data_IF_713819976145
#
_entry.id   IF_713819976145
#
_cell.length_a   1.000
_cell.length_b   1.000
_cell.length_c   1.000
_cell.angle_alpha   90.00
_cell.angle_beta   90.00
_cell.angle_gamma   90.00
#
_symmetry.space_group_name_H-M   'P 1'
#
loop_
_entity.id
_entity.type
_entity.pdbx_description
1 polymer ?
#
# COMPACT_ATOMS: atom_id res chain seq x y z
N UNK A 1 -5.75 -8.05 -33.28
CA UNK A 1 -5.79 -8.93 -34.16
C UNK A 1 -4.71 -9.85 -34.06
N UNK A 2 -3.41 -9.75 -34.33
CA UNK A 2 -1.90 -9.94 -33.96
C UNK A 2 -1.91 -10.73 -32.39
N UNK A 3 -2.36 -9.72 -31.41
CA UNK A 3 -2.29 -9.90 -29.81
C UNK A 3 -3.23 -11.24 -29.62
N UNK A 4 -4.27 -11.06 -30.43
CA UNK A 4 -5.31 -12.60 -30.16
C UNK A 4 -5.01 -13.93 -30.48
N UNK A 5 -4.20 -13.30 -31.77
CA UNK A 5 -4.07 -14.90 -32.51
C UNK A 5 -2.60 -15.34 -31.47
N UNK A 6 -1.62 -14.61 -31.40
CA UNK A 6 -0.56 -14.76 -30.00
C UNK A 6 -0.95 -15.46 -28.62
N UNK A 7 -1.85 -15.29 -28.16
CA UNK A 7 -2.99 -15.60 -26.88
C UNK A 7 -2.96 -16.87 -26.98
N UNK A 8 -4.18 -16.70 -28.08
CA UNK A 8 -4.87 -18.59 -28.52
C UNK A 8 -3.56 -19.64 -28.78
N UNK A 9 -2.26 -19.09 -29.33
CA UNK A 9 -1.04 -19.86 -29.68
C UNK A 9 -0.25 -20.33 -28.46
N UNK A 10 -0.60 -19.35 -27.14
CA UNK A 10 0.51 -19.39 -25.95
C UNK A 10 -0.68 -20.64 -25.19
N UNK A 11 -1.78 -20.15 -25.26
CA UNK A 11 -2.45 -20.94 -24.36
C UNK A 11 -2.32 -22.45 -24.94
N UNK A 12 -2.66 -22.67 -26.47
CA UNK A 12 -2.65 -24.34 -27.05
C UNK A 12 -1.52 -24.57 -26.19
N UNK A 13 -0.46 -23.95 -27.01
CA UNK A 13 0.81 -24.39 -26.34
C UNK A 13 1.17 -24.87 -25.15
N UNK A 14 0.47 -24.34 -23.91
CA UNK A 14 0.28 -24.54 -22.31
C UNK A 14 -0.74 -25.52 -22.20
N UNK A 15 -1.76 -25.98 -22.48
CA UNK A 15 -2.42 -27.12 -22.73
C UNK A 15 -1.81 -28.18 -23.58
N UNK A 16 -1.02 -28.17 -24.40
CA UNK A 16 -0.41 -29.19 -24.93
C UNK A 16 0.73 -29.95 -23.99
N UNK A 17 1.82 -28.65 -23.41
CA UNK A 17 2.56 -29.62 -22.51
C UNK A 17 2.03 -29.79 -20.95
N UNK A 18 1.06 -29.54 -20.57
CA UNK A 18 -0.15 -30.10 -19.39
C UNK A 18 -0.25 -31.34 -19.91
N UNK A 19 -1.19 -31.65 -21.02
CA UNK A 19 -1.23 -32.99 -21.48
C UNK A 19 -0.13 -34.04 -21.84
N UNK A 20 0.49 -33.47 -22.19
CA UNK A 20 1.95 -34.43 -21.98
C UNK A 20 2.46 -34.76 -20.69
N UNK A 21 2.68 -33.46 -19.54
CA UNK A 21 2.85 -33.80 -18.81
C UNK A 21 2.08 -35.08 -17.71
N UNK A 22 0.71 -34.65 -17.76
CA UNK A 22 0.00 -35.60 -16.92
C UNK A 22 0.20 -36.90 -17.35
N UNK A 23 0.35 -37.37 -18.94
CA UNK A 23 0.52 -38.50 -19.52
C UNK A 23 1.98 -39.44 -18.96
N UNK A 24 2.91 -38.50 -18.98
CA UNK A 24 4.11 -38.83 -18.13
C UNK A 24 3.95 -39.51 -17.04
N UNK A 25 3.54 -38.83 -15.82
CA UNK A 25 3.12 -39.03 -14.82
C UNK A 25 2.11 -40.42 -14.45
N UNK A 26 0.86 -40.29 -15.40
CA UNK A 26 -0.02 -41.14 -15.54
C UNK A 26 0.94 -42.79 -15.41
N UNK A 27 1.87 -42.55 -16.91
CA UNK A 27 2.69 -43.64 -16.66
C UNK A 27 3.60 -44.12 -16.17
N UNK A 28 4.16 -43.45 -15.26
CA UNK A 28 4.96 -43.69 -14.04
C UNK A 28 3.85 -44.00 -13.22
N UNK A 29 3.14 -44.25 -12.88
CA UNK A 29 1.43 -44.36 -11.87
C UNK A 29 1.27 -45.34 -12.08
N UNK A 30 1.35 -45.99 -13.35
CA UNK A 30 0.95 -47.16 -13.66
C UNK A 30 2.36 -48.26 -13.48
N UNK A 31 3.23 -48.12 -13.63
CA UNK A 31 4.85 -48.55 -13.29
C UNK A 31 5.06 -48.72 -12.01
N UNK A 32 4.73 -47.70 -11.07
CA UNK A 32 5.62 -48.08 -9.81
C UNK A 32 3.78 -48.31 -9.05
N UNK A 33 2.36 -48.01 -9.42
CA UNK A 33 1.66 -48.25 -8.59
C UNK A 33 1.25 -47.37 -7.82
N UNK A 34 1.68 -46.39 -7.67
CA UNK A 34 1.97 -45.25 -6.70
C UNK A 34 1.02 -44.05 -7.05
N UNK A 35 0.08 -43.33 -6.55
CA UNK A 35 -0.59 -42.09 -6.78
C UNK A 35 0.62 -40.99 -6.33
N UNK A 36 0.03 -40.27 -7.27
CA UNK A 36 0.88 -39.11 -7.55
C UNK A 36 0.31 -37.55 -7.74
N UNK A 37 -0.50 -37.35 -7.24
CA UNK A 37 -1.98 -36.39 -7.27
C UNK A 37 -1.28 -35.00 -7.32
N UNK A 38 -0.07 -34.48 -6.18
CA UNK A 38 0.39 -33.13 -6.02
C UNK A 38 1.39 -33.41 -7.65
N UNK A 39 2.13 -33.95 -8.13
CA UNK A 39 2.89 -34.28 -8.94
C UNK A 39 2.26 -34.26 -10.66
N UNK A 40 0.83 -34.65 -10.44
CA UNK A 40 -0.01 -34.47 -11.46
C UNK A 40 -0.49 -33.33 -12.20
N UNK A 41 -1.53 -32.52 -11.04
CA UNK A 41 -2.12 -31.35 -10.94
C UNK A 41 -0.94 -30.28 -10.99
N UNK A 42 -0.50 -29.91 -9.75
CA UNK A 42 -0.10 -28.96 -9.27
C UNK A 42 1.63 -28.51 -9.62
N UNK A 43 2.26 -29.61 -10.42
CA UNK A 43 3.75 -29.49 -10.81
C UNK A 43 3.67 -29.68 -12.66
N UNK A 44 1.93 -29.42 -12.85
CA UNK A 44 2.00 -29.05 -14.53
C UNK A 44 2.76 -27.89 -15.22
N UNK A 45 3.39 -27.95 -16.05
CA UNK A 45 3.51 -26.57 -16.73
C UNK A 45 2.50 -24.60 -16.49
N UNK A 46 1.14 -25.21 -16.25
CA UNK A 46 0.56 -23.90 -16.71
C UNK A 46 0.10 -23.55 -14.98
N UNK A 47 0.28 -24.78 -13.98
CA UNK A 47 0.54 -24.36 -12.89
C UNK A 47 1.64 -23.79 -12.33
N UNK A 48 2.60 -24.34 -12.93
CA UNK A 48 4.24 -24.03 -12.68
C UNK A 48 4.19 -22.49 -12.66
N UNK A 49 3.91 -21.65 -14.33
CA UNK A 49 3.52 -20.43 -15.07
C UNK A 49 2.82 -19.88 -13.47
N UNK A 50 1.87 -19.81 -13.69
CA UNK A 50 0.52 -19.49 -12.54
C UNK A 50 1.49 -19.07 -11.37
N UNK A 51 2.16 -19.96 -10.09
CA UNK A 51 2.60 -19.80 -8.98
C UNK A 51 3.26 -18.64 -9.17
N UNK A 52 4.43 -18.97 -10.79
CA UNK A 52 5.45 -17.96 -10.25
C UNK A 52 5.05 -16.47 -10.79
N UNK A 53 3.71 -16.03 -11.71
CA UNK A 53 3.02 -14.92 -11.91
C UNK A 53 2.97 -14.31 -10.36
N UNK A 54 2.04 -15.57 -9.07
CA UNK A 54 1.90 -15.41 -7.98
C UNK A 54 2.71 -14.85 -7.31
N UNK A 55 4.07 -15.41 -7.26
CA UNK A 55 5.11 -15.13 -6.55
C UNK A 55 5.80 -13.41 -6.88
N UNK A 56 6.07 -13.40 -8.48
CA UNK A 56 6.44 -12.25 -8.61
C UNK A 56 5.91 -11.21 -8.45
N UNK A 57 4.32 -11.31 -8.39
CA UNK A 57 3.65 -10.15 -8.60
C UNK A 57 3.05 -9.79 -7.06
N UNK A 58 3.39 -10.69 -6.09
CA UNK A 58 3.25 -10.57 -4.65
C UNK A 58 4.56 -9.98 -4.04
N UNK A 59 5.94 -10.40 -4.36
CA UNK A 59 7.00 -9.38 -4.32
C UNK A 59 7.15 -8.05 -4.83
N UNK A 60 6.36 -7.88 -6.05
CA UNK A 60 6.47 -6.64 -6.61
C UNK A 60 5.69 -5.72 -5.98
N UNK A 61 4.38 -6.25 -5.47
CA UNK A 61 3.20 -5.69 -4.64
C UNK A 61 3.74 -5.34 -3.14
N UNK A 62 4.50 -6.12 -2.65
CA UNK A 62 5.34 -5.98 -0.89
C UNK A 62 6.56 -4.79 -1.47
N UNK A 63 7.27 -4.72 -2.10
CA UNK A 63 7.83 -3.82 -2.18
C UNK A 63 7.75 -2.14 -3.00
N UNK A 64 6.74 -2.17 -3.51
CA UNK A 64 5.77 -0.79 -4.12
C UNK A 64 5.49 -0.46 -2.61
N UNK A 65 4.39 -1.41 -1.57
CA UNK A 65 3.43 -0.95 -0.61
C UNK A 65 4.88 -0.67 0.58
N UNK A 66 5.87 -1.13 0.36
CA UNK A 66 6.64 -0.35 1.38
C UNK A 66 7.61 0.92 0.79
N UNK A 67 7.70 0.58 0.00
CA UNK A 67 8.49 2.08 -0.89
C UNK A 67 7.04 3.17 -0.66
N UNK A 68 5.87 3.18 -0.75
CA UNK A 68 5.29 3.92 -0.39
C UNK A 68 4.77 4.69 0.80
N UNK A 69 4.85 3.87 1.50
CA UNK A 69 5.07 3.38 3.16
C UNK A 69 6.31 4.21 4.27
N UNK A 70 7.56 3.90 3.46
CA UNK A 70 8.91 4.66 4.31
C UNK A 70 9.17 5.66 3.25
N UNK A 71 8.67 6.11 2.43
CA UNK A 71 9.30 7.18 1.65
C UNK A 71 8.36 8.45 1.16
N UNK A 72 7.06 7.77 0.27
CA UNK A 72 6.09 8.60 -0.25
C UNK A 72 5.53 9.38 1.17
N UNK A 73 4.77 8.54 2.13
CA UNK A 73 4.12 9.19 3.27
C UNK A 73 4.70 10.47 4.09
N UNK A 74 5.95 9.77 4.78
CA UNK A 74 6.68 10.83 5.09
C UNK A 74 6.25 12.27 4.29
N UNK A 75 7.19 12.20 3.06
CA UNK A 75 6.94 13.54 2.57
C UNK A 75 5.58 13.99 2.33
N UNK A 76 4.69 13.14 2.01
CA UNK A 76 3.43 13.87 2.04
C UNK A 76 2.77 14.67 3.11
N UNK A 77 2.78 13.34 4.34
CA UNK A 77 2.60 13.58 5.62
C UNK A 77 3.09 15.65 6.07
N UNK A 78 4.58 15.19 5.98
CA UNK A 78 5.30 16.69 5.64
C UNK A 78 4.86 18.02 4.83
N UNK A 79 4.23 17.57 3.62
CA UNK A 79 3.57 18.73 3.01
C UNK A 79 2.62 19.06 3.73
N UNK A 80 1.74 18.31 3.64
CA UNK A 80 0.21 18.64 4.74
C UNK A 80 0.27 18.88 6.21
N UNK A 81 1.31 18.74 6.72
CA UNK A 81 1.42 19.42 8.10
C UNK A 81 2.41 20.92 7.41
N UNK A 82 2.76 21.01 6.65
CA UNK A 82 3.12 22.70 6.25
C UNK A 82 2.03 23.60 5.85
N UNK A 83 1.25 22.87 5.15
CA UNK A 83 0.13 23.73 4.72
C UNK A 83 -0.85 23.94 5.56
N UNK A 84 -0.93 23.15 6.43
CA UNK A 84 -1.95 23.20 8.27
C UNK A 84 -1.55 23.96 8.65
N UNK A 85 0.19 24.38 8.71
CA UNK A 85 0.60 24.99 9.82
C UNK A 85 0.54 26.35 9.03
N UNK A 86 0.45 27.01 7.82
CA UNK A 86 0.19 27.83 6.57
C UNK A 86 -1.33 28.79 7.41
N UNK A 87 -2.16 27.49 6.78
CA UNK A 87 -3.19 28.10 7.18
C UNK A 87 -3.61 28.58 8.80
N UNK A 88 -3.00 27.70 9.78
CA UNK A 88 -3.00 28.32 11.33
C UNK A 88 -2.28 29.78 11.40
N UNK A 89 -1.62 29.85 10.51
CA UNK A 89 -0.90 30.90 10.98
C UNK A 89 -2.18 32.19 10.18
N UNK A 90 -2.47 31.98 9.00
CA UNK A 90 -3.73 32.81 8.29
C UNK A 90 -5.02 32.62 9.27
N UNK A 91 -5.26 32.01 10.36
CA UNK A 91 -6.22 31.73 10.60
C UNK A 91 -5.75 33.04 12.24
N UNK A 92 -4.90 33.09 12.77
CA UNK A 92 -4.32 33.50 14.04
C UNK A 92 -4.12 34.78 13.02
N UNK A 93 -3.69 35.02 12.43
CA UNK A 93 -4.06 36.68 11.76
C UNK A 93 -5.18 37.40 11.43
N UNK A 94 -6.31 36.44 10.92
CA UNK A 94 -7.12 36.87 10.55
C UNK A 94 -8.59 37.27 12.68
N UNK A 95 -7.99 36.18 13.03
CA UNK A 95 -9.14 36.10 14.63
C UNK A 95 -8.65 36.52 15.59
N UNK A 96 -7.16 36.66 15.41
CA UNK A 96 -6.28 37.04 16.97
C UNK A 96 -5.83 35.84 17.60
N UNK A 97 -6.48 34.28 16.95
CA UNK A 97 -6.41 32.97 18.10
C UNK A 97 -6.40 31.93 17.35
N UNK A 98 -5.84 30.98 18.22
CA UNK A 98 -5.69 29.76 16.98
C UNK A 98 -7.07 28.74 17.53
N UNK A 99 -7.29 27.77 16.17
CA UNK A 99 -8.50 26.66 16.42
C UNK A 99 -8.40 25.99 17.65
N UNK A 100 -9.45 25.78 18.75
CA UNK A 100 -9.00 24.95 19.61
C UNK A 100 -8.98 23.08 19.57
N UNK A 101 -9.62 22.91 18.00
CA UNK A 101 -9.55 21.63 17.38
C UNK A 101 -8.94 21.73 15.72
N UNK A 102 -8.38 20.44 15.23
CA UNK A 102 -8.12 20.72 14.27
C UNK A 102 -9.44 20.49 12.81
N UNK A 103 -10.55 20.25 13.85
CA UNK A 103 -11.73 19.65 12.74
C UNK A 103 -11.93 21.19 12.54
N UNK A 104 -11.84 22.33 12.97
CA UNK A 104 -12.50 23.60 13.34
C UNK A 104 -11.40 24.19 11.90
N UNK A 105 -10.05 23.74 11.77
CA UNK A 105 -9.43 24.16 10.78
C UNK A 105 -9.54 23.57 9.53
N UNK A 106 -10.25 22.34 9.17
CA UNK A 106 -10.93 21.74 7.75
C UNK A 106 -11.70 22.59 7.62
N UNK A 107 -13.22 21.88 8.94
CA UNK A 107 -14.29 22.72 8.40
C UNK A 107 -14.96 22.06 7.24
N UNK A 108 -15.88 22.65 6.59
CA UNK A 108 -16.72 21.81 5.41
C UNK A 108 -15.88 22.08 4.49
N UNK A 109 -14.70 22.28 4.09
CA UNK A 109 -14.11 22.06 2.52
C UNK A 109 -13.68 21.21 2.25
N UNK A 110 -14.03 20.56 0.95
CA UNK A 110 -13.78 19.10 0.45
C UNK A 110 -12.10 18.82 0.48
N UNK A 111 -11.60 20.01 0.31
CA UNK A 111 -10.23 19.84 -0.22
C UNK A 111 -9.25 18.98 0.97
N UNK A 112 -10.20 19.82 2.47
CA UNK A 112 -9.32 19.72 3.79
C UNK A 112 -9.76 18.49 4.32
N UNK A 113 -10.81 18.03 3.56
CA UNK A 113 -10.77 16.20 4.42
C UNK A 113 -9.73 15.51 4.44
N UNK A 114 -8.71 15.49 3.62
CA UNK A 114 -7.84 14.54 3.45
C UNK A 114 -6.97 15.07 4.95
N UNK A 115 -6.84 16.04 5.81
CA UNK A 115 -6.53 16.42 7.03
C UNK A 115 -6.59 15.98 8.11
N UNK A 116 -7.88 14.90 8.27
CA UNK A 116 -8.10 14.70 9.03
C UNK A 116 -7.37 13.41 9.49
N UNK A 117 -6.26 12.54 8.92
CA UNK A 117 -5.59 11.65 8.69
C UNK A 117 -3.84 11.89 8.18
N UNK A 118 -3.13 11.57 8.08
CA UNK A 118 -1.98 11.26 8.00
C UNK A 118 -1.94 10.41 6.70
N UNK A 119 -0.47 10.40 6.02
CA UNK A 119 -0.65 9.14 4.98
C UNK A 119 -0.95 7.73 5.63
N UNK A 120 -0.92 7.25 6.78
CA UNK A 120 -0.57 6.05 7.05
C UNK A 120 -1.98 6.24 7.56
N UNK A 121 -2.99 6.69 7.16
CA UNK A 121 -4.40 6.36 7.35
C UNK A 121 -4.80 6.96 9.26
N UNK A 122 -4.10 7.48 10.05
CA UNK A 122 -3.94 7.68 11.66
C UNK A 122 -4.16 9.19 11.77
N UNK A 123 -4.82 9.49 12.97
CA UNK A 123 -5.51 10.37 13.10
C UNK A 123 -4.08 11.55 13.48
N UNK A 124 -4.00 13.00 13.47
CA UNK A 124 -2.67 13.91 14.09
C UNK A 124 -3.43 14.32 15.24
N UNK A 125 -2.21 14.36 16.19
CA UNK A 125 -2.01 14.91 17.67
C UNK A 125 -2.18 16.29 17.39
N UNK A 126 -3.11 16.77 17.97
CA UNK A 126 -3.14 18.69 18.00
C UNK A 126 -3.01 19.32 19.25
N UNK A 127 -2.12 20.33 19.15
CA UNK A 127 -1.90 20.93 20.98
C UNK A 127 -1.82 22.66 20.76
N UNK A 128 -2.37 22.88 21.32
CA UNK A 128 -1.52 24.42 21.97
C UNK A 128 -1.16 24.96 22.53
N UNK A 129 0.25 25.34 22.39
CA UNK A 129 1.22 25.61 22.87
C UNK A 129 1.46 26.65 23.68
N UNK A 130 1.99 27.85 24.79
CA UNK A 130 1.88 29.00 25.32
C UNK A 130 1.18 29.45 25.44
N UNK A 131 0.04 29.44 26.12
CA UNK A 131 -0.98 29.70 26.06
C UNK A 131 -2.02 30.59 25.27
N UNK A 132 -2.04 29.55 24.09
CA UNK A 132 -2.71 30.44 23.07
C UNK A 132 -2.23 30.88 22.10
N UNK A 133 -0.64 30.90 22.17
CA UNK A 133 0.28 31.62 21.29
C UNK A 133 1.39 30.66 20.74
N UNK A 134 1.01 29.08 20.04
CA UNK A 134 1.68 28.26 19.29
C UNK A 134 0.42 27.27 19.39
N UNK A 135 1.05 26.34 18.47
CA UNK A 135 0.64 24.78 18.15
C UNK A 135 1.44 24.12 18.30
N UNK A 136 1.40 22.80 17.87
CA UNK A 136 1.75 21.81 17.76
C UNK A 136 1.21 21.10 16.65
N UNK A 137 1.61 20.22 15.64
CA UNK A 137 0.91 19.62 14.86
C UNK A 137 1.69 17.97 14.96
N UNK A 138 1.55 16.72 15.47
CA UNK A 138 2.31 15.83 15.25
C UNK A 138 1.41 14.61 15.08
N UNK A 139 2.00 13.96 13.55
CA UNK A 139 2.27 12.57 12.89
C UNK A 139 2.65 11.20 13.40
N UNK A 140 2.28 10.52 14.18
CA UNK A 140 2.35 9.14 14.86
C UNK A 140 3.49 8.52 13.87
N UNK A 141 3.65 9.08 12.57
CA UNK A 141 4.90 8.46 12.02
C UNK A 141 4.33 6.89 11.42
N UNK A 142 5.55 6.35 11.06
CA UNK A 142 5.42 4.85 10.56
C UNK A 142 4.81 3.65 11.61
N UNK A 143 5.11 4.13 12.59
CA UNK A 143 4.99 2.86 13.66
C UNK A 143 3.85 3.17 14.53
N UNK A 144 3.47 4.26 14.51
CA UNK A 144 1.49 4.62 14.80
C UNK A 144 1.99 5.07 16.15
N UNK A 145 3.00 5.14 16.68
CA UNK A 145 3.06 5.60 18.55
C UNK A 145 3.88 6.99 18.41
N UNK A 146 2.83 7.68 19.46
CA UNK A 146 3.76 8.88 19.20
C UNK A 146 5.09 8.73 20.55
N UNK A 147 5.31 9.78 20.53
CA UNK A 147 7.04 10.43 21.03
C UNK A 147 8.00 9.02 20.81
N UNK A 148 8.53 9.27 19.64
CA UNK A 148 9.06 7.99 19.09
C UNK A 148 9.87 8.93 17.87
N UNK A 149 10.89 8.27 16.96
CA UNK A 149 11.81 9.45 16.49
C UNK A 149 11.39 9.46 14.91
N UNK A 150 9.89 8.59 14.50
CA UNK A 150 9.46 8.75 13.32
C UNK A 150 8.69 9.54 13.55
N UNK A 151 8.14 10.20 14.45
CA UNK A 151 7.15 11.59 14.88
C UNK A 151 7.59 12.54 13.54
N UNK A 152 6.67 12.97 13.02
CA UNK A 152 6.19 14.24 12.16
C UNK A 152 6.42 15.10 12.57
N UNK A 153 6.62 16.43 13.21
CA UNK A 153 6.13 17.20 13.76
C UNK A 153 6.00 18.57 12.74
N UNK A 154 5.19 20.02 13.18
CA UNK A 154 5.19 21.18 13.07
C UNK A 154 6.45 22.16 12.85
N UNK A 155 7.13 22.04 13.65
CA UNK A 155 8.65 22.89 13.70
C UNK A 155 9.44 22.76 13.20
#
# INVERSE_FOLDING_TARGET
>A
MIELILSILADFGLIREDYKHQKRISKKEREDGTKRPIQKYFMQPSALILIAVLIIGSISAILFFTYQRTSVFPDKTKKEIHEMSKRMENWNEKLGKYPKELNELIGNSPIRQGWKKDAWNREYQFEITNNGKGFLITSAGSDGKFKTEDDIKSQ
#
